data_IF_976518090311
#
_entry.id   IF_976518090311
#
_cell.length_a   1.000
_cell.length_b   1.000
_cell.length_c   1.000
_cell.angle_alpha   90.00
_cell.angle_beta   90.00
_cell.angle_gamma   90.00
#
_symmetry.space_group_name_H-M   'P 1'
#
loop_
_entity.id
_entity.type
_entity.pdbx_description
1 polymer ?
#
# COMPACT_ATOMS: atom_id res chain seq x y z
N UNK A 1 24.75 10.98 15.76
CA UNK A 1 23.70 12.11 15.62
C UNK A 1 23.26 11.61 17.49
N UNK A 2 23.40 12.29 18.06
CA UNK A 2 23.42 12.45 19.58
C UNK A 2 21.44 12.06 19.75
N UNK A 3 20.85 11.49 20.66
CA UNK A 3 19.56 11.23 20.77
C UNK A 3 18.71 12.74 20.80
N UNK A 4 19.04 13.68 21.73
CA UNK A 4 18.93 14.56 21.97
C UNK A 4 18.53 15.71 20.52
N UNK A 5 19.57 15.35 19.75
CA UNK A 5 19.56 16.07 17.91
C UNK A 5 18.95 15.29 17.03
N UNK A 6 18.11 14.08 17.89
CA UNK A 6 17.18 13.04 16.97
C UNK A 6 16.06 14.15 16.62
N UNK A 7 15.34 14.28 17.84
CA UNK A 7 14.02 14.92 18.56
C UNK A 7 13.91 16.59 17.76
N UNK A 8 15.12 16.87 17.53
CA UNK A 8 15.24 18.22 16.31
C UNK A 8 15.04 18.58 15.31
N UNK A 9 15.07 17.22 14.65
CA UNK A 9 15.21 16.85 12.94
C UNK A 9 13.69 17.70 12.27
N UNK A 10 13.84 17.56 11.21
CA UNK A 10 12.54 18.34 10.70
C UNK A 10 11.61 17.15 10.20
N UNK A 11 12.60 15.61 10.22
CA UNK A 11 11.70 14.76 9.35
C UNK A 11 10.87 13.92 10.90
N UNK A 12 11.30 14.51 11.94
CA UNK A 12 11.14 13.47 13.12
C UNK A 12 9.48 13.43 13.78
N UNK A 13 8.97 14.55 13.82
CA UNK A 13 7.64 15.10 13.71
C UNK A 13 6.83 13.92 12.23
N UNK A 14 7.15 13.99 11.40
CA UNK A 14 6.27 13.10 10.48
C UNK A 14 6.54 11.74 10.86
N UNK A 15 7.93 11.24 11.10
CA UNK A 15 8.03 9.77 11.20
C UNK A 15 7.21 9.49 12.62
N UNK A 16 7.33 9.96 13.98
CA UNK A 16 6.64 10.09 15.41
C UNK A 16 5.35 9.79 14.63
N UNK A 17 4.39 10.79 14.24
CA UNK A 17 3.33 10.81 14.00
C UNK A 17 2.84 9.62 13.36
N UNK A 18 3.54 9.33 12.25
CA UNK A 18 3.15 7.81 11.40
C UNK A 18 3.45 6.86 12.25
N UNK A 19 4.23 6.43 13.00
CA UNK A 19 4.58 5.78 14.13
C UNK A 19 3.68 5.87 15.14
N UNK A 20 2.66 6.77 15.87
CA UNK A 20 1.90 7.22 16.50
C UNK A 20 0.52 6.37 16.07
N UNK A 21 0.55 6.88 14.60
CA UNK A 21 -0.99 5.92 13.88
C UNK A 21 -0.64 4.59 13.36
N UNK A 22 0.27 4.03 13.82
CA UNK A 22 0.81 2.69 13.00
C UNK A 22 0.00 2.10 14.39
N UNK A 23 0.84 2.45 15.58
CA UNK A 23 0.45 2.14 17.30
C UNK A 23 -1.65 2.08 17.06
N UNK A 24 -1.99 2.86 16.85
CA UNK A 24 -3.46 3.51 16.48
C UNK A 24 -4.32 2.37 15.81
N UNK A 25 -3.80 2.61 14.49
CA UNK A 25 -4.59 1.84 13.90
C UNK A 25 -4.21 -0.50 13.89
N UNK A 26 -2.83 -0.40 14.65
CA UNK A 26 -2.85 -1.87 15.22
C UNK A 26 -3.28 -2.23 16.53
N UNK A 27 -4.40 -1.24 16.69
CA UNK A 27 -5.05 -1.68 18.35
C UNK A 27 -4.72 -1.26 19.66
N UNK A 28 -3.40 -0.03 19.93
CA UNK A 28 -2.46 0.52 20.43
C UNK A 28 -1.51 -0.41 21.25
N UNK A 29 -1.06 0.20 22.30
CA UNK A 29 0.07 0.18 22.84
C UNK A 29 -0.18 -1.40 23.53
N UNK A 30 -1.11 -1.88 23.99
CA UNK A 30 -1.42 -3.00 24.70
C UNK A 30 -1.27 -4.38 23.75
N UNK A 31 -1.66 -4.20 22.54
CA UNK A 31 -2.34 -5.21 21.38
C UNK A 31 -0.54 -5.16 20.44
N UNK A 32 -0.19 -4.21 20.03
CA UNK A 32 1.28 -3.95 19.62
C UNK A 32 2.27 -4.34 20.46
N UNK A 33 2.46 -4.85 21.86
CA UNK A 33 3.30 -5.03 22.67
C UNK A 33 3.20 -6.61 23.03
N UNK A 34 1.92 -7.08 22.96
CA UNK A 34 1.37 -8.43 22.85
C UNK A 34 2.29 -8.94 21.24
N UNK A 35 1.42 -8.49 20.28
CA UNK A 35 1.78 -9.23 19.18
C UNK A 35 3.39 -9.32 18.43
N UNK A 36 4.29 -8.05 18.88
CA UNK A 36 5.95 -8.35 18.82
C UNK A 36 6.58 -8.59 19.59
N UNK A 37 5.60 -9.50 20.75
CA UNK A 37 6.59 -9.74 22.30
C UNK A 37 7.68 -9.20 23.15
N UNK A 38 7.33 -7.37 22.94
CA UNK A 38 8.19 -6.53 23.45
C UNK A 38 7.21 -5.95 25.13
N UNK A 39 7.96 -5.41 25.21
CA UNK A 39 7.28 -4.44 26.91
C UNK A 39 6.64 -3.45 26.25
N UNK A 40 5.65 -3.11 27.08
CA UNK A 40 4.43 -1.90 27.05
C UNK A 40 5.29 -0.49 27.01
N UNK A 41 6.84 -0.47 27.89
CA UNK A 41 7.29 0.61 27.91
C UNK A 41 8.20 0.85 27.00
N UNK A 42 8.74 -0.09 25.99
CA UNK A 42 8.99 0.23 24.49
C UNK A 42 8.13 0.68 23.76
N UNK A 43 7.01 0.32 23.31
CA UNK A 43 5.91 0.67 22.65
C UNK A 43 5.92 2.22 22.95
N UNK A 44 5.54 2.58 24.50
CA UNK A 44 5.17 3.74 24.88
C UNK A 44 6.19 4.36 24.20
N UNK A 45 7.49 4.26 24.53
CA UNK A 45 8.72 5.24 23.92
C UNK A 45 8.53 5.42 22.52
N UNK A 46 8.03 4.92 21.61
CA UNK A 46 8.12 4.67 20.34
C UNK A 46 6.67 5.19 20.13
N UNK A 47 5.98 5.71 20.61
CA UNK A 47 4.39 6.21 20.87
C UNK A 47 5.12 7.68 21.19
N UNK A 48 5.83 7.86 22.33
CA UNK A 48 5.69 9.17 22.94
C UNK A 48 6.89 10.32 22.09
N UNK A 49 5.69 11.68 21.76
CA UNK A 49 7.01 12.92 21.00
C UNK A 49 7.81 13.14 21.52
N UNK A 50 8.12 13.26 23.07
CA UNK A 50 9.50 13.54 23.51
C UNK A 50 10.66 12.54 24.02
N UNK A 51 9.91 11.24 23.47
CA UNK A 51 10.96 10.05 23.19
C UNK A 51 11.88 10.04 21.92
N UNK A 52 13.04 10.39 21.86
CA UNK A 52 13.98 10.24 20.37
C UNK A 52 14.01 8.28 20.15
N UNK A 53 13.51 7.65 20.54
CA UNK A 53 13.37 6.15 20.52
C UNK A 53 12.21 5.66 19.04
N UNK A 54 12.91 5.57 17.82
CA UNK A 54 11.89 5.67 16.98
C UNK A 54 11.57 3.96 17.07
N UNK A 55 10.64 3.18 16.41
CA UNK A 55 10.11 2.27 15.90
C UNK A 55 11.02 1.47 15.59
N UNK A 56 11.87 0.19 15.71
CA UNK A 56 12.83 -0.40 15.20
C UNK A 56 12.32 -1.00 13.42
N UNK A 57 12.75 -0.97 12.42
CA UNK A 57 12.49 -1.61 10.99
C UNK A 57 11.39 -2.84 11.08
N UNK A 58 12.04 -3.78 11.92
CA UNK A 58 11.44 -5.09 11.89
C UNK A 58 9.88 -5.33 12.83
N UNK A 59 9.93 -4.27 13.54
CA UNK A 59 8.43 -3.83 13.93
C UNK A 59 7.36 -3.13 13.03
N UNK A 60 7.99 -2.32 11.99
CA UNK A 60 7.18 -1.86 11.57
C UNK A 60 6.76 -2.70 10.14
N UNK A 61 7.86 -3.50 9.65
CA UNK A 61 7.47 -4.69 8.83
C UNK A 61 6.19 -5.53 9.37
N UNK A 62 6.52 -6.18 10.34
CA UNK A 62 5.97 -6.98 11.26
C UNK A 62 4.00 -6.32 11.26
N UNK A 63 3.80 -4.92 11.64
CA UNK A 63 2.92 -4.28 12.00
C UNK A 63 2.22 -4.00 10.72
N UNK A 64 2.80 -3.46 9.78
CA UNK A 64 2.37 -3.22 8.44
C UNK A 64 1.97 -4.37 8.05
N UNK A 65 2.45 -5.94 7.76
CA UNK A 65 1.69 -6.58 6.93
C UNK A 65 0.57 -7.37 8.06
N UNK A 66 0.87 -7.33 9.41
CA UNK A 66 -0.67 -7.61 9.94
C UNK A 66 -1.82 -6.45 9.76
N UNK A 67 -1.46 -5.27 9.17
CA UNK A 67 -2.32 -4.55 8.62
C UNK A 67 -3.13 -4.30 6.92
N UNK A 68 -2.21 -5.10 6.53
CA UNK A 68 -2.06 -4.96 4.90
C UNK A 68 -1.71 -3.71 4.45
N UNK A 69 -1.24 -2.67 5.38
CA UNK A 69 -1.05 -1.02 4.07
C UNK A 69 0.30 -0.48 5.19
N UNK A 70 0.50 -0.17 3.98
CA UNK A 70 2.02 0.85 4.52
C UNK A 70 1.37 2.49 5.21
N UNK A 71 1.52 1.98 6.76
CA UNK A 71 1.38 3.79 6.86
C UNK A 71 2.84 4.39 7.31
N UNK A 72 3.85 3.58 7.95
CA UNK A 72 5.18 4.04 8.28
C UNK A 72 6.11 4.00 6.87
N UNK A 73 5.99 3.16 6.60
CA UNK A 73 6.67 3.28 5.40
C UNK A 73 5.89 4.35 3.94
N UNK A 74 5.00 4.66 4.12
CA UNK A 74 4.47 5.73 3.22
C UNK A 74 5.06 6.65 3.32
N UNK A 75 5.08 6.89 5.11
CA UNK A 75 6.05 8.00 5.57
C UNK A 75 7.35 8.45 5.11
N UNK A 76 8.01 7.75 5.02
CA UNK A 76 9.28 7.40 4.80
C UNK A 76 9.57 8.02 3.71
N UNK A 77 8.46 7.23 2.39
CA UNK A 77 8.77 7.49 1.02
C UNK A 77 8.50 9.14 0.35
N UNK A 78 7.84 9.43 1.61
CA UNK A 78 7.12 11.17 1.15
C UNK A 78 8.27 11.98 1.84
N UNK A 79 8.85 11.67 2.66
CA UNK A 79 10.33 12.40 3.19
C UNK A 79 11.14 12.19 2.12
N UNK A 80 10.83 11.14 1.04
CA UNK A 80 12.68 11.18 0.36
C UNK A 80 11.69 11.48 -0.83
N UNK A 81 10.61 12.21 -1.12
CA UNK A 81 9.59 12.34 -2.70
C UNK A 81 8.78 11.22 -3.45
N UNK A 82 9.50 10.20 -2.37
CA UNK A 82 8.46 9.31 -3.61
C UNK A 82 7.08 8.64 -2.99
N UNK A 83 6.94 7.38 -3.73
CA UNK A 83 5.68 7.10 -3.24
C UNK A 83 5.62 5.49 -3.12
N UNK A 84 4.43 5.04 -2.26
CA UNK A 84 4.73 3.45 -1.83
C UNK A 84 3.28 2.62 -3.22
N UNK A 85 3.71 2.18 -3.96
CA UNK A 85 2.97 1.32 -4.73
C UNK A 85 2.69 -0.15 -4.19
N UNK A 86 1.34 -0.99 -4.38
CA UNK A 86 1.49 -1.97 -4.29
C UNK A 86 1.94 -3.46 -5.57
N UNK A 87 2.17 -4.55 -5.72
CA UNK A 87 2.92 -5.03 -6.51
C UNK A 87 1.75 -5.07 -7.79
N UNK A 88 0.87 -4.22 -8.21
CA UNK A 88 0.28 -3.99 -9.65
C UNK A 88 0.24 -2.28 -10.21
N UNK A 89 1.54 -1.81 -9.17
CA UNK A 89 1.67 0.13 -9.33
C UNK A 89 0.89 0.81 -9.00
N UNK A 90 0.17 0.30 -8.42
CA UNK A 90 -1.28 1.50 -7.58
C UNK A 90 -0.74 1.77 -6.52
N UNK A 91 -1.32 2.56 -5.63
CA UNK A 91 -1.14 3.66 -4.56
C UNK A 91 -1.23 2.63 -3.08
N UNK A 92 -0.57 2.78 -2.85
CA UNK A 92 -1.02 1.63 -1.56
C UNK A 92 -1.28 2.29 -0.16
N UNK A 93 -2.38 2.22 0.25
CA UNK A 93 -3.49 1.66 1.68
C UNK A 93 -4.49 3.22 0.95
N UNK A 94 -4.73 3.31 0.25
CA UNK A 94 -6.29 3.95 -0.55
C UNK A 94 -7.12 2.56 0.15
N UNK A 95 -8.20 2.69 0.48
CA UNK A 95 -9.12 2.20 0.18
C UNK A 95 -9.57 1.82 -1.09
N UNK A 96 -9.04 0.91 -1.68
CA UNK A 96 -9.66 0.65 -2.63
C UNK A 96 -10.80 0.43 -2.85
N UNK A 97 -11.98 1.71 -3.56
CA UNK A 97 -13.20 1.95 -4.07
C UNK A 97 -13.13 0.92 -4.93
N UNK A 98 -14.25 -0.63 -4.79
CA UNK A 98 -15.06 -1.12 -5.84
C UNK A 98 -14.99 -0.54 -6.78
N UNK A 99 -15.63 1.03 -6.83
CA UNK A 99 -15.97 1.18 -7.92
C UNK A 99 -15.06 1.85 -8.42
N UNK A 100 -13.92 2.33 -8.11
CA UNK A 100 -12.69 2.95 -8.49
C UNK A 100 -11.99 1.85 -9.22
N UNK A 101 -11.55 0.87 -8.61
CA UNK A 101 -11.25 -0.69 -9.29
C UNK A 101 -12.17 -1.55 -10.76
N UNK A 102 -13.17 -0.80 -10.99
CA UNK A 102 -14.37 -0.97 -11.67
C UNK A 102 -14.36 -0.15 -12.76
N UNK A 103 -13.85 1.14 -12.12
CA UNK A 103 -13.83 2.08 -13.12
C UNK A 103 -12.31 1.65 -14.35
N UNK A 104 -11.17 1.51 -13.56
CA UNK A 104 -9.95 1.29 -14.05
C UNK A 104 -9.76 -0.04 -14.84
N UNK A 105 -10.71 -1.17 -14.69
CA UNK A 105 -10.86 -2.21 -15.50
C UNK A 105 -11.53 -1.61 -16.74
N UNK A 106 -12.51 -0.69 -16.18
CA UNK A 106 -13.50 -0.25 -17.63
C UNK A 106 -12.39 0.65 -18.59
N UNK A 107 -12.31 0.93 -18.01
CA UNK A 107 -10.70 2.04 -19.06
C UNK A 107 -10.08 0.73 -20.03
N UNK A 108 -9.52 0.08 -18.95
CA UNK A 108 -8.21 -0.84 -19.85
C UNK A 108 -8.94 -1.33 -20.69
N UNK A 109 -10.04 -1.89 -20.22
CA UNK A 109 -11.10 -2.76 -22.00
C UNK A 109 -11.20 -2.13 -23.13
N UNK A 110 -11.82 -0.79 -22.30
CA UNK A 110 -12.18 0.45 -23.91
C UNK A 110 -10.79 1.12 -24.26
N UNK A 111 -9.54 0.73 -23.28
CA UNK A 111 -8.09 0.64 -24.68
C UNK A 111 -7.65 -0.73 -25.04
N UNK A 112 -8.25 -1.82 -24.79
CA UNK A 112 -8.10 -3.27 -25.62
C UNK A 112 -8.90 -2.99 -26.91
N UNK A 113 -10.34 -2.51 -26.23
CA UNK A 113 -10.87 -2.60 -27.78
C UNK A 113 -10.70 -1.34 -28.67
N UNK A 114 -10.16 -0.54 -28.45
CA UNK A 114 -9.71 0.38 -29.46
C UNK A 114 -8.49 -0.39 -30.19
N UNK A 115 -7.68 -0.52 -29.68
CA UNK A 115 -6.39 -0.90 -30.20
C UNK A 115 -6.69 -2.24 -30.91
N UNK A 116 -7.67 -3.52 -30.50
CA UNK A 116 -8.48 -4.22 -30.95
C UNK A 116 -8.98 -3.89 -32.77
N UNK A 117 -9.98 -3.02 -32.60
CA UNK A 117 -10.50 -2.16 -33.43
C UNK A 117 -9.55 -1.52 -34.42
N UNK A 118 -8.47 -0.98 -33.77
CA UNK A 118 -7.49 -0.31 -35.45
C UNK A 118 -6.40 -1.78 -35.67
N UNK A 119 -6.21 -2.52 -34.91
CA UNK A 119 -5.46 -3.66 -35.72
C UNK A 119 -6.63 -4.45 -36.23
N UNK A 120 -7.80 -4.59 -36.28
CA UNK A 120 -8.60 -5.51 -37.03
C UNK A 120 -8.86 -4.65 -38.98
N UNK A 121 -8.84 -3.31 -39.16
CA UNK A 121 -8.76 -2.54 -39.85
C UNK A 121 -8.52 -3.25 -40.99
N UNK A 122 -7.67 -3.65 -41.21
CA UNK A 122 -6.81 -4.36 -42.82
C UNK A 122 -7.11 -5.83 -42.34
N UNK A 123 -7.82 -6.69 -41.17
CA UNK A 123 -8.21 -8.01 -41.57
C UNK A 123 -7.23 -8.74 -40.93
N UNK A 124 -6.08 -8.49 -40.81
CA UNK A 124 -5.51 -8.83 -40.38
C UNK A 124 -3.83 -9.12 -39.17
N UNK A 125 -3.65 -9.71 -38.20
CA UNK A 125 -2.83 -8.98 -36.99
C UNK A 125 -1.08 -9.13 -37.87
N UNK A 126 -0.59 -8.21 -37.15
CA UNK A 126 0.50 -8.32 -37.65
C UNK A 126 0.85 -8.33 -36.25
N UNK A 127 2.12 -9.50 -35.99
CA UNK A 127 2.83 -9.57 -34.45
C UNK A 127 3.06 -8.56 -33.75
N UNK A 128 3.66 -7.51 -34.26
CA UNK A 128 3.19 -6.27 -33.10
C UNK A 128 1.86 -5.99 -31.90
N UNK A 129 0.72 -5.64 -33.04
CA UNK A 129 -0.38 -5.92 -32.68
C UNK A 129 -0.98 -6.65 -31.68
N UNK A 130 -0.10 -8.59 -31.85
CA UNK A 130 -0.54 -9.15 -31.19
C UNK A 130 0.37 -9.06 -29.93
N UNK A 131 1.21 -9.01 -29.76
CA UNK A 131 2.12 -8.27 -28.39
C UNK A 131 1.50 -7.13 -27.61
N UNK A 132 0.59 -6.02 -28.41
CA UNK A 132 0.60 -5.13 -27.44
C UNK A 132 -1.21 -5.39 -27.09
N UNK A 133 -1.53 -6.00 -27.56
CA UNK A 133 -2.98 -6.76 -27.49
C UNK A 133 -3.19 -7.84 -26.16
N UNK A 134 -1.80 -8.80 -26.40
CA UNK A 134 -1.35 -9.39 -25.32
C UNK A 134 -1.19 -8.60 -23.93
N UNK A 135 -0.41 -7.74 -24.01
CA UNK A 135 0.19 -6.48 -22.92
C UNK A 135 -1.42 -6.26 -22.07
N UNK A 136 -1.67 -5.57 -23.01
CA UNK A 136 -3.34 -4.56 -22.75
C UNK A 136 -4.39 -5.97 -21.98
N UNK A 137 -4.43 -7.40 -22.73
CA UNK A 137 -5.17 -8.24 -21.67
C UNK A 137 -4.27 -8.73 -20.54
N UNK A 138 -3.32 -9.04 -20.52
CA UNK A 138 -2.53 -9.30 -19.08
C UNK A 138 -2.90 -8.02 -18.04
N UNK A 139 -2.66 -6.56 -18.33
CA UNK A 139 -3.35 -5.81 -17.28
C UNK A 139 -4.34 -5.76 -17.56
N UNK A 140 -5.42 -6.27 -18.04
CA UNK A 140 -7.30 -6.63 -17.82
C UNK A 140 -7.03 -7.66 -16.62
N UNK A 141 -5.92 -8.64 -17.32
CA UNK A 141 -6.19 -9.96 -16.01
C UNK A 141 -5.86 -9.60 -14.71
N UNK A 142 -4.76 -8.49 -14.86
CA UNK A 142 -3.85 -8.15 -13.25
C UNK A 142 -4.85 -7.77 -12.60
N UNK A 143 -5.85 -6.50 -13.28
CA UNK A 143 -7.05 -5.59 -12.81
C UNK A 143 -8.09 -6.43 -12.19
N UNK A 144 -8.17 -7.24 -13.16
CA UNK A 144 -9.72 -8.07 -12.49
C UNK A 144 -9.22 -9.10 -11.12
N UNK A 145 -7.91 -9.64 -11.29
CA UNK A 145 -7.59 -10.54 -9.82
C UNK A 145 -7.09 -9.96 -8.66
N UNK A 146 -6.84 -8.60 -9.11
CA UNK A 146 -6.93 -7.48 -8.02
C UNK A 146 -8.26 -7.24 -7.05
N UNK A 147 -9.22 -6.79 -8.17
CA UNK A 147 -10.68 -6.56 -7.91
C UNK A 147 -11.07 -7.74 -7.06
N UNK A 148 -10.84 -8.89 -7.32
CA UNK A 148 -11.23 -10.22 -6.85
C UNK A 148 -11.12 -10.03 -5.32
N UNK A 149 -9.57 -10.16 -5.35
CA UNK A 149 -9.02 -9.70 -3.94
C UNK A 149 -9.37 -8.75 -3.15
N UNK A 150 -10.09 -8.03 -3.44
CA UNK A 150 -10.59 -6.61 -2.94
C UNK A 150 -11.98 -7.11 -2.26
N UNK A 151 -12.99 -8.01 -3.18
CA UNK A 151 -13.89 -8.84 -3.14
C UNK A 151 -14.04 -9.29 -1.50
N UNK A 152 -12.70 -10.30 -1.61
CA UNK A 152 -13.15 -11.24 -1.06
C UNK A 152 -12.30 -10.94 0.28
N UNK A 153 -11.80 -9.95 0.47
CA UNK A 153 -11.67 -9.41 1.32
C UNK A 153 -12.51 -8.52 2.63
N UNK A 154 -13.35 -7.90 1.72
CA UNK A 154 -15.15 -7.28 1.91
C UNK A 154 -15.46 -8.61 2.62
N UNK A 155 -16.28 -9.42 1.99
CA UNK A 155 -16.65 -10.88 2.36
C UNK A 155 -16.25 -10.80 3.78
N UNK A 156 -15.01 -11.01 4.00
CA UNK A 156 -14.21 -11.61 4.92
C UNK A 156 -14.63 -10.74 6.26
N UNK A 157 -14.63 -8.98 6.03
CA UNK A 157 -14.46 -8.24 6.97
C UNK A 157 -16.22 -8.03 7.76
N UNK A 158 -17.21 -8.80 6.72
CA UNK A 158 -18.51 -8.52 7.40
C UNK A 158 -18.84 -10.26 7.94
N UNK A 159 -18.17 -11.37 7.76
CA UNK A 159 -18.44 -12.13 8.44
C UNK A 159 -18.02 -12.44 9.64
N UNK A 160 -17.01 -11.44 10.50
CA UNK A 160 -16.19 -11.40 11.55
C UNK A 160 -17.19 -10.27 12.43
#
# INVERSE_FOLDING_TARGET
MKKEDIVKQPWFPAIKGSTRDLIAAAGGIDRVSLFLGCGKTVVGNWNNWEMADLMPHWAMIALEADLGRPILSAAYARLSGATVTDGNGAPAGRARSLSMDTANIMHEVSEYLGAHSEALADGEYSLAELRELREKISDIASSLAAAVSTIDRKIAARAA
#
